data_IF_497914996253
#
_entry.id   IF_497914996253
#
_cell.length_a   1.000
_cell.length_b   1.000
_cell.length_c   1.000
_cell.angle_alpha   90.00
_cell.angle_beta   90.00
_cell.angle_gamma   90.00
#
_symmetry.space_group_name_H-M   'P 1'
#
loop_
_entity.id
_entity.type
_entity.pdbx_description
1 polymer ?
#
# COMPACT_ATOMS: atom_id res chain seq x y z
N UNK A 1 5.05 1.42 20.94
CA UNK A 1 3.56 0.64 20.11
C UNK A 1 2.71 -0.30 21.40
N UNK A 2 3.22 -1.46 21.92
CA UNK A 2 2.94 -2.03 23.31
C UNK A 2 1.75 -1.36 24.21
N UNK A 3 1.97 -0.09 24.70
CA UNK A 3 1.12 0.66 25.37
C UNK A 3 -0.39 1.14 24.71
N UNK A 4 0.24 1.56 23.39
CA UNK A 4 -1.01 2.19 21.93
C UNK A 4 -1.81 0.93 21.48
N UNK A 5 -1.31 0.01 21.77
CA UNK A 5 -2.14 -1.52 21.10
C UNK A 5 -3.03 -1.82 22.79
N UNK A 6 -2.22 -1.80 24.05
CA UNK A 6 -3.38 -2.04 25.07
C UNK A 6 -4.35 -0.87 25.26
N UNK A 7 -4.58 0.12 25.02
CA UNK A 7 -5.54 1.12 25.50
C UNK A 7 -6.33 1.11 24.33
N UNK A 8 -6.02 0.54 22.94
CA UNK A 8 -7.14 0.94 21.85
C UNK A 8 -7.39 -0.53 21.43
N UNK A 9 -6.83 -1.82 21.64
CA UNK A 9 -7.42 -2.76 21.17
C UNK A 9 -6.97 -4.24 22.04
N UNK A 10 -7.31 -4.31 23.45
CA UNK A 10 -7.01 -5.56 24.47
C UNK A 10 -7.09 -6.80 23.45
N UNK A 11 -6.10 -6.78 23.35
CA UNK A 11 -6.23 -8.40 22.66
C UNK A 11 -5.37 -8.26 21.36
N UNK A 12 -4.91 -7.77 20.60
CA UNK A 12 -4.11 -7.28 19.38
C UNK A 12 -2.36 -7.37 20.39
N UNK A 13 -1.87 -8.24 19.60
CA UNK A 13 -0.34 -8.23 19.72
C UNK A 13 0.51 -7.32 18.94
N UNK A 14 1.59 -6.79 19.07
CA UNK A 14 2.05 -5.93 18.05
C UNK A 14 2.79 -6.44 17.25
N UNK A 15 3.08 -7.90 17.28
CA UNK A 15 3.51 -8.89 16.50
C UNK A 15 2.06 -9.22 15.39
N UNK A 16 1.03 -9.38 15.80
CA UNK A 16 -0.33 -9.77 14.94
C UNK A 16 -0.49 -8.78 13.74
N UNK A 17 -0.56 -7.48 14.53
CA UNK A 17 -0.53 -5.74 13.82
C UNK A 17 0.54 -6.05 13.24
N UNK A 18 2.04 -5.80 12.98
CA UNK A 18 2.83 -5.87 12.22
C UNK A 18 2.43 -6.93 11.15
N UNK A 19 2.65 -8.32 11.32
CA UNK A 19 1.88 -9.58 10.40
C UNK A 19 0.70 -8.81 9.41
N UNK A 20 -0.33 -8.40 9.53
CA UNK A 20 -1.34 -7.70 9.11
C UNK A 20 -1.32 -6.75 8.11
N UNK A 21 -0.21 -5.76 8.86
CA UNK A 21 -0.09 -4.34 8.30
C UNK A 21 0.98 -5.07 6.95
N UNK A 22 1.33 -6.09 6.75
CA UNK A 22 2.75 -6.68 5.88
C UNK A 22 1.73 -7.20 4.78
N UNK A 23 0.66 -7.59 4.69
CA UNK A 23 -0.28 -8.21 3.69
C UNK A 23 -0.38 -6.81 2.95
N UNK A 24 -0.38 -5.69 2.81
CA UNK A 24 -0.18 -4.60 1.95
C UNK A 24 0.66 -4.85 1.02
N UNK A 25 0.59 -5.04 -0.25
CA UNK A 25 1.63 -5.38 -0.91
C UNK A 25 1.73 -4.30 -2.15
N UNK A 26 3.30 -3.69 -2.44
CA UNK A 26 3.78 -2.74 -3.40
C UNK A 26 3.83 -3.24 -4.78
N UNK A 27 2.97 -2.78 -5.95
CA UNK A 27 3.02 -3.90 -7.21
C UNK A 27 3.23 -2.68 -7.87
N UNK A 28 4.04 -3.12 -9.46
CA UNK A 28 4.36 -1.92 -10.49
C UNK A 28 2.94 -2.51 -11.62
N UNK A 29 2.27 -1.53 -11.83
CA UNK A 29 1.26 -1.68 -12.89
C UNK A 29 1.99 -1.25 -13.82
N UNK A 30 1.56 -1.91 -15.66
CA UNK A 30 2.08 -1.39 -16.76
C UNK A 30 0.90 -1.48 -17.63
N UNK A 31 0.66 -0.08 -17.80
CA UNK A 31 -0.94 -0.13 -18.26
C UNK A 31 0.11 0.51 -20.17
N UNK A 32 -0.48 -0.41 -21.43
CA UNK A 32 0.06 0.47 -22.52
C UNK A 32 -0.93 1.77 -22.94
N UNK A 33 -0.56 2.35 -23.76
CA UNK A 33 -1.10 3.30 -24.19
C UNK A 33 -0.91 3.76 -26.00
N UNK A 34 -2.58 4.25 -26.47
CA UNK A 34 -2.55 4.06 -27.85
C UNK A 34 -1.32 4.27 -29.00
N UNK A 35 -0.63 5.01 -28.05
CA UNK A 35 0.77 5.96 -29.02
C UNK A 35 1.95 5.28 -29.17
N UNK A 36 2.26 3.74 -28.33
CA UNK A 36 3.02 2.89 -27.91
C UNK A 36 3.83 3.73 -26.41
N UNK A 37 3.46 4.28 -25.76
CA UNK A 37 4.13 4.23 -24.47
C UNK A 37 3.75 3.58 -23.30
N UNK A 38 3.76 3.24 -22.32
CA UNK A 38 3.60 2.87 -20.91
C UNK A 38 3.20 3.64 -19.90
N UNK A 39 2.53 3.67 -19.41
CA UNK A 39 2.06 4.56 -18.05
C UNK A 39 2.44 3.12 -16.95
N UNK A 40 3.73 3.32 -15.87
CA UNK A 40 3.89 2.91 -15.04
C UNK A 40 3.13 3.53 -13.74
N UNK A 41 2.69 2.51 -13.30
CA UNK A 41 1.96 2.72 -11.75
C UNK A 41 2.91 2.25 -10.42
N UNK A 42 3.29 2.58 -10.01
CA UNK A 42 3.78 2.07 -8.29
C UNK A 42 2.77 2.25 -7.58
N UNK A 43 2.18 0.92 -7.04
CA UNK A 43 0.61 1.02 -6.51
C UNK A 43 0.77 0.15 -5.13
N UNK A 44 0.05 0.29 -3.69
CA UNK A 44 -0.61 -0.79 -2.72
C UNK A 44 -1.26 -1.46 -3.37
N UNK A 45 -1.55 -2.25 -2.72
CA UNK A 45 -2.87 -3.48 -2.82
C UNK A 45 -3.62 -2.94 -2.04
N UNK A 46 -4.68 -3.08 -2.22
CA UNK A 46 -6.00 -2.65 -1.84
C UNK A 46 -6.25 -3.36 -0.19
N UNK A 47 -6.57 -2.55 1.09
CA UNK A 47 -6.16 -3.30 2.20
C UNK A 47 -7.46 -4.07 2.75
N UNK A 48 -7.25 -5.65 2.77
CA UNK A 48 -8.35 -6.19 3.25
C UNK A 48 -8.90 -5.42 4.33
N UNK A 49 -10.44 -5.88 5.03
CA UNK A 49 -11.26 -5.23 5.66
C UNK A 49 -10.88 -5.36 7.28
N UNK A 50 -10.20 -6.27 7.30
CA UNK A 50 -9.49 -6.26 8.86
C UNK A 50 -8.57 -4.95 8.85
N UNK A 51 -7.88 -5.01 7.76
CA UNK A 51 -6.51 -4.19 8.13
C UNK A 51 -6.72 -2.68 7.92
N UNK A 52 -7.81 -2.74 7.53
CA UNK A 52 -8.69 -1.09 7.14
C UNK A 52 -9.57 -0.76 8.61
N UNK A 53 -10.01 -1.90 9.30
CA UNK A 53 -10.51 -1.74 10.75
C UNK A 53 -9.48 -1.42 11.76
N UNK A 54 -8.37 -2.10 11.44
CA UNK A 54 -7.37 -1.74 12.67
C UNK A 54 -6.26 -0.32 11.90
N UNK A 55 -6.00 0.25 10.95
CA UNK A 55 -6.01 1.21 10.68
C UNK A 55 -6.72 2.43 10.97
N UNK A 56 -8.26 2.48 10.78
CA UNK A 56 -9.02 3.20 11.98
C UNK A 56 -8.94 3.30 13.28
N UNK A 57 -8.87 1.62 14.00
CA UNK A 57 -8.68 2.15 15.54
C UNK A 57 -7.28 2.60 15.98
N UNK A 58 -6.18 2.47 14.86
CA UNK A 58 -5.30 2.98 15.54
C UNK A 58 -4.99 4.57 15.25
N UNK A 59 -5.59 4.86 13.94
CA UNK A 59 -5.76 6.29 13.33
C UNK A 59 -4.30 6.30 12.71
N UNK A 60 -4.31 5.66 11.79
CA UNK A 60 -3.11 5.49 10.89
C UNK A 60 -3.72 5.54 9.78
N UNK A 61 -3.18 6.16 8.60
CA UNK A 61 -3.74 5.99 7.12
C UNK A 61 -2.36 5.68 6.21
N UNK A 62 -2.59 5.10 5.19
CA UNK A 62 -1.41 4.50 4.32
C UNK A 62 -1.25 5.39 3.79
N UNK A 63 0.05 5.70 3.46
CA UNK A 63 1.01 7.21 2.59
C UNK A 63 0.77 7.37 1.30
N UNK A 64 0.71 8.34 0.61
CA UNK A 64 0.53 8.76 -0.58
C UNK A 64 1.23 7.72 -1.38
N UNK A 65 0.29 7.62 -2.32
CA UNK A 65 0.95 6.96 -3.33
C UNK A 65 2.12 8.19 -4.52
N UNK A 66 2.91 7.74 -5.30
CA UNK A 66 3.49 8.42 -6.23
C UNK A 66 2.78 8.62 -7.38
N UNK A 67 3.39 10.01 -8.22
CA UNK A 67 2.43 10.16 -9.44
C UNK A 67 2.83 9.16 -10.65
N UNK A 68 2.24 8.93 -10.95
CA UNK A 68 2.43 7.93 -12.02
C UNK A 68 3.24 8.19 -13.13
N UNK A 69 3.84 7.58 -13.55
CA UNK A 69 5.23 7.79 -14.69
C UNK A 69 4.42 6.89 -16.37
N UNK A 70 4.74 8.27 -17.41
CA UNK A 70 5.26 7.85 -18.62
C UNK A 70 6.69 7.64 -19.26
N UNK A 71 6.38 6.35 -19.76
CA UNK A 71 7.62 6.24 -20.18
C UNK A 71 8.02 6.84 -22.30
N UNK A 72 9.03 7.39 -22.77
CA UNK A 72 9.14 7.59 -23.91
C UNK A 72 8.66 6.84 -25.07
N UNK A 73 8.83 6.41 -25.75
CA UNK A 73 8.37 5.44 -27.28
C UNK A 73 9.10 4.74 -27.07
N UNK A 74 9.02 3.88 -26.67
CA UNK A 74 10.13 2.34 -26.96
C UNK A 74 11.46 2.41 -26.21
N UNK A 75 11.48 2.97 -24.88
CA UNK A 75 12.51 2.74 -23.48
C UNK A 75 12.01 2.93 -22.96
N UNK A 76 12.02 1.51 -21.59
CA UNK A 76 11.78 1.32 -20.62
C UNK A 76 13.10 1.82 -20.01
N UNK A 77 13.06 2.92 -19.21
CA UNK A 77 14.78 3.69 -18.53
C UNK A 77 14.43 2.67 -17.18
N UNK A 78 15.02 1.52 -16.93
CA UNK A 78 15.17 0.68 -15.49
C UNK A 78 16.21 1.89 -14.64
#
# INVERSE_FOLDING_TARGET
MRRRLRDLAPGLTPRSVLEKFGSVQMIDVHLPTTDGRQVIMSRYTHPEPELQMLLKQLRLSLPNQPPPRVTARGQVIQ
#
